data_IF_279861415516
#
_entry.id   IF_279861415516
#
_cell.length_a   1.000
_cell.length_b   1.000
_cell.length_c   1.000
_cell.angle_alpha   90.00
_cell.angle_beta   90.00
_cell.angle_gamma   90.00
#
_symmetry.space_group_name_H-M   'P 1'
#
loop_
_entity.id
_entity.type
_entity.pdbx_description
1 polymer ?
#
# COMPACT_ATOMS: atom_id res chain seq x y z
N UNK A 1 -21.75 45.03 43.63
CA UNK A 1 -22.51 44.11 42.67
C UNK A 1 -21.33 44.01 41.84
N UNK A 2 -20.75 42.96 42.29
CA UNK A 2 -19.47 42.53 40.98
C UNK A 2 -20.05 41.08 40.31
N UNK A 3 -20.30 41.39 38.99
CA UNK A 3 -21.11 39.95 38.14
C UNK A 3 -19.69 39.32 37.90
N UNK A 4 -19.34 38.59 38.57
CA UNK A 4 -17.98 37.37 37.90
C UNK A 4 -18.51 36.57 36.74
N UNK A 5 -18.03 36.78 35.25
CA UNK A 5 -18.55 36.33 34.10
C UNK A 5 -17.44 34.70 34.26
N UNK A 6 -18.40 33.61 34.68
CA UNK A 6 -17.84 32.49 33.94
C UNK A 6 -17.68 32.37 32.58
N UNK A 7 -16.23 32.25 31.92
CA UNK A 7 -15.95 32.03 30.46
C UNK A 7 -15.79 30.20 30.68
N UNK A 8 -16.66 29.62 30.60
CA UNK A 8 -16.87 28.53 29.78
C UNK A 8 -16.33 28.15 29.12
N UNK A 9 -14.64 27.75 29.02
CA UNK A 9 -13.85 27.06 28.46
C UNK A 9 -14.62 25.65 28.21
N UNK A 10 -15.03 25.66 26.63
CA UNK A 10 -15.68 24.37 26.11
C UNK A 10 -14.50 23.34 25.71
N UNK A 11 -14.19 22.14 26.64
CA UNK A 11 -13.77 20.83 26.11
C UNK A 11 -14.37 20.67 24.98
N UNK A 12 -13.48 20.63 23.61
CA UNK A 12 -13.11 19.90 22.39
C UNK A 12 -13.29 18.22 22.58
N UNK A 13 -14.51 17.68 22.73
CA UNK A 13 -14.54 16.19 23.01
C UNK A 13 -14.08 15.62 22.04
N UNK A 14 -12.50 15.32 22.43
CA UNK A 14 -11.79 14.55 21.47
C UNK A 14 -12.45 13.24 20.53
N UNK A 15 -12.55 13.36 19.45
CA UNK A 15 -13.36 11.87 19.15
C UNK A 15 -12.72 10.43 19.68
N UNK A 16 -13.01 9.81 20.75
CA UNK A 16 -12.79 8.79 21.35
C UNK A 16 -12.71 7.69 20.49
N UNK A 17 -13.04 7.93 18.83
CA UNK A 17 -12.82 6.89 18.04
C UNK A 17 -11.43 6.19 17.22
N UNK A 18 -10.73 5.68 17.74
CA UNK A 18 -9.71 4.72 17.15
C UNK A 18 -9.53 4.46 15.17
N UNK A 19 -8.76 5.08 14.85
CA UNK A 19 -8.71 5.24 13.64
C UNK A 19 -8.36 3.52 12.95
N UNK A 20 -9.78 3.09 11.81
CA UNK A 20 -9.00 1.42 12.12
C UNK A 20 -8.74 1.23 10.81
N UNK A 21 -7.41 0.75 10.80
CA UNK A 21 -6.33 0.36 9.05
C UNK A 21 -6.63 -0.79 8.76
N UNK A 22 -7.20 -1.51 7.62
CA UNK A 22 -6.80 -2.61 7.40
C UNK A 22 -5.65 -2.81 6.27
N UNK A 23 -4.63 -3.97 6.81
CA UNK A 23 -4.00 -4.31 5.76
C UNK A 23 -3.43 -5.90 5.80
N UNK A 24 -3.14 -6.24 4.84
CA UNK A 24 -2.38 -7.91 4.64
C UNK A 24 -1.67 -8.44 5.73
N UNK A 25 -1.00 -7.70 6.36
CA UNK A 25 -0.02 -8.65 7.11
C UNK A 25 1.47 -9.53 6.58
N UNK A 26 0.66 -9.32 4.96
CA UNK A 26 2.15 -10.26 4.05
C UNK A 26 3.13 -9.68 3.13
N UNK A 27 2.66 -8.02 3.00
CA UNK A 27 3.26 -7.52 2.13
C UNK A 27 4.30 -6.90 2.48
N UNK A 28 5.75 -7.52 2.42
CA UNK A 28 6.99 -6.80 3.29
C UNK A 28 7.58 -5.89 2.28
N UNK A 29 8.16 -4.98 2.65
CA UNK A 29 8.30 -4.37 4.01
C UNK A 29 7.29 -3.50 4.50
N UNK A 30 6.27 -3.04 3.95
CA UNK A 30 5.65 -1.91 4.10
C UNK A 30 4.08 -2.46 5.24
N UNK A 31 3.99 -3.74 4.75
CA UNK A 31 3.12 -4.36 6.20
C UNK A 31 2.96 -5.90 6.23
N UNK A 32 3.45 -6.26 7.06
CA UNK A 32 4.15 -7.86 7.52
C UNK A 32 4.18 -8.32 9.05
N UNK A 33 3.58 -9.73 9.00
CA UNK A 33 3.52 -10.10 10.46
C UNK A 33 5.51 -11.24 10.91
N UNK A 34 5.88 -10.02 11.64
CA UNK A 34 7.54 -11.07 12.42
C UNK A 34 7.19 -11.20 13.65
N UNK A 35 7.52 -12.46 13.85
CA UNK A 35 7.65 -12.97 15.45
C UNK A 35 5.85 -12.54 16.23
N UNK A 36 5.43 -12.98 15.63
CA UNK A 36 3.97 -13.13 16.37
C UNK A 36 3.47 -10.87 15.68
N UNK A 37 4.06 -10.07 15.50
CA UNK A 37 3.99 -8.57 15.66
C UNK A 37 4.26 -8.19 14.31
N UNK A 38 3.03 -7.60 14.31
CA UNK A 38 2.52 -6.57 12.94
C UNK A 38 3.69 -5.21 12.84
N UNK A 39 4.10 -5.20 11.51
CA UNK A 39 4.91 -4.63 11.39
C UNK A 39 5.58 -3.47 10.08
N UNK A 40 6.13 -3.06 9.82
CA UNK A 40 6.67 -2.43 8.16
C UNK A 40 6.69 -0.33 7.91
N UNK A 41 6.71 0.01 6.88
CA UNK A 41 6.62 0.85 6.48
C UNK A 41 5.07 1.58 6.94
N UNK A 42 4.12 1.06 6.33
CA UNK A 42 2.85 1.58 6.42
C UNK A 42 2.31 1.79 7.86
N UNK A 43 2.55 0.61 8.87
CA UNK A 43 2.46 0.77 10.20
C UNK A 43 2.99 1.65 10.88
N UNK A 44 4.63 1.90 10.69
CA UNK A 44 5.38 3.33 11.39
C UNK A 44 4.30 4.75 10.92
N UNK A 45 4.23 4.90 9.47
CA UNK A 45 3.25 5.90 8.90
C UNK A 45 2.12 6.29 9.41
N UNK A 46 1.37 4.66 9.50
CA UNK A 46 -0.22 5.62 10.05
C UNK A 46 0.11 5.57 11.45
N UNK A 47 0.85 4.61 12.02
CA UNK A 47 0.97 5.06 13.66
C UNK A 47 1.16 7.20 13.72
N UNK A 48 2.65 7.20 13.73
CA UNK A 48 2.37 8.40 13.30
C UNK A 48 1.27 9.80 12.73
N UNK A 49 0.57 9.27 11.93
CA UNK A 49 -0.27 9.95 11.40
C UNK A 49 -1.46 9.67 12.75
N UNK A 50 -1.84 8.43 13.27
CA UNK A 50 -2.53 8.61 14.45
C UNK A 50 -2.29 9.67 15.67
N UNK A 51 -0.86 9.46 15.95
CA UNK A 51 -0.64 10.27 17.10
C UNK A 51 -0.67 11.85 16.77
N UNK A 52 -0.34 12.40 15.38
CA UNK A 52 -0.73 13.29 15.01
C UNK A 52 -1.85 14.41 15.07
N UNK A 53 -2.62 13.30 14.99
CA UNK A 53 -4.50 13.35 14.91
C UNK A 53 -4.95 13.39 15.79
N UNK A 54 -3.98 12.81 16.87
CA UNK A 54 -4.68 12.90 18.69
C UNK A 54 -5.65 11.76 19.01
N UNK A 55 -5.27 10.51 18.37
CA UNK A 55 -6.21 9.46 18.03
C UNK A 55 -5.49 7.96 18.18
N UNK A 56 -6.25 6.94 18.79
CA UNK A 56 -5.78 6.02 19.04
C UNK A 56 -5.86 5.07 17.40
N UNK A 57 -4.90 4.12 16.81
CA UNK A 57 -4.46 3.88 15.88
C UNK A 57 -5.20 2.01 16.29
N UNK A 58 -6.02 1.10 15.54
CA UNK A 58 -6.31 -0.29 14.99
C UNK A 58 -6.24 -0.91 14.30
N UNK A 59 -5.10 -1.38 14.30
CA UNK A 59 -5.05 -2.50 12.75
C UNK A 59 -5.69 -3.72 12.77
N UNK A 60 -6.26 -3.88 11.37
CA UNK A 60 -6.74 -5.00 11.15
C UNK A 60 -6.33 -5.52 10.29
N UNK A 61 -5.95 -6.89 10.23
CA UNK A 61 -5.55 -7.92 9.22
C UNK A 61 -6.27 -8.73 8.94
N UNK A 62 -6.21 -9.22 7.53
CA UNK A 62 -6.82 -10.05 6.25
C UNK A 62 -6.16 -9.89 5.36
N UNK A 63 -6.83 -10.78 4.62
CA UNK A 63 -6.34 -10.95 3.35
C UNK A 63 -7.05 -9.98 2.05
N UNK A 64 -5.47 -9.56 1.25
CA UNK A 64 -5.62 -8.52 0.64
C UNK A 64 -6.50 -8.38 -0.53
N UNK A 65 -7.43 -9.06 -0.43
CA UNK A 65 -8.45 -9.60 -1.63
C UNK A 65 -10.02 -8.86 -0.87
N UNK A 66 -9.88 -9.25 1.00
CA UNK A 66 -10.86 -9.16 1.38
C UNK A 66 -10.83 -7.39 2.04
N UNK A 67 -10.02 -6.55 1.85
CA UNK A 67 -10.15 -5.65 2.45
C UNK A 67 -10.70 -4.57 2.27
N UNK A 68 -10.93 -4.42 0.71
CA UNK A 68 -11.80 -3.41 0.11
C UNK A 68 -13.87 -3.87 0.57
N UNK A 69 -13.96 -5.07 0.77
CA UNK A 69 -14.96 -5.55 1.36
C UNK A 69 -14.88 -5.16 2.95
N UNK A 70 -14.28 -4.78 3.66
CA UNK A 70 -14.25 -4.63 5.02
C UNK A 70 -14.50 -3.08 4.53
N UNK A 71 -13.59 -2.25 4.27
CA UNK A 71 -13.75 -0.65 3.49
C UNK A 71 -15.68 -0.58 3.69
N UNK A 72 -15.66 -1.07 2.77
CA UNK A 72 -17.18 -0.95 2.01
C UNK A 72 -18.31 -1.49 3.30
N UNK A 73 -17.99 -1.92 4.07
CA UNK A 73 -19.05 -2.84 5.00
C UNK A 73 -18.79 -1.61 6.48
N UNK A 74 -18.08 -1.03 6.69
CA UNK A 74 -17.32 0.21 7.60
C UNK A 74 -16.89 -1.05 9.02
N UNK A 75 -15.74 -1.98 8.22
CA UNK A 75 -15.29 -2.66 9.25
C UNK A 75 -14.02 -2.00 9.85
N UNK A 76 -13.42 -1.43 9.04
CA UNK A 76 -12.09 -0.03 8.71
C UNK A 76 -12.48 0.94 8.18
N UNK A 77 -11.86 1.69 8.18
CA UNK A 77 -12.00 3.20 8.08
C UNK A 77 -11.05 3.66 6.90
N UNK A 78 -10.14 2.77 6.61
CA UNK A 78 -9.08 3.04 5.63
C UNK A 78 -8.33 1.48 5.47
N UNK A 79 -7.47 1.87 4.24
CA UNK A 79 -6.52 0.46 3.60
C UNK A 79 -5.25 1.01 3.63
N UNK A 80 -4.16 0.52 4.53
CA UNK A 80 -2.75 0.91 4.74
C UNK A 80 -2.12 -0.46 3.86
N UNK A 81 -2.14 -0.54 2.31
CA UNK A 81 -1.36 -1.71 1.95
C UNK A 81 -1.19 -1.77 0.43
N UNK A 82 -0.43 -0.29 0.50
CA UNK A 82 0.18 0.07 -1.40
C UNK A 82 -0.91 0.05 -2.00
N UNK A 83 -2.20 1.04 -1.39
CA UNK A 83 -3.21 1.00 -2.49
C UNK A 83 -2.81 1.94 -3.58
N UNK A 84 -2.90 1.96 -4.89
CA UNK A 84 -2.50 1.90 -6.35
C UNK A 84 -3.63 2.67 -6.26
N UNK A 85 -3.31 4.36 -6.94
CA UNK A 85 -4.86 5.42 -7.20
C UNK A 85 -4.86 4.71 -8.27
N UNK A 86 -6.08 4.44 -9.09
CA UNK A 86 -6.51 4.11 -10.13
C UNK A 86 -7.99 4.48 -10.21
N UNK A 87 -8.07 4.72 -11.75
CA UNK A 87 -9.67 5.47 -12.06
C UNK A 87 -10.88 4.42 -11.48
N UNK A 88 -10.71 3.65 -11.67
CA UNK A 88 -11.69 2.31 -11.28
C UNK A 88 -11.48 2.36 -9.93
N UNK A 89 -10.50 2.69 -8.89
CA UNK A 89 -10.52 2.64 -7.58
C UNK A 89 -11.59 4.05 -7.30
N UNK A 90 -10.78 5.15 -8.18
CA UNK A 90 -11.38 6.40 -7.97
C UNK A 90 -12.85 6.65 -8.10
N UNK A 91 -13.48 6.10 -8.97
CA UNK A 91 -14.51 6.16 -8.89
C UNK A 91 -15.54 5.45 -8.17
N UNK A 92 -15.06 4.50 -6.94
CA UNK A 92 -15.83 4.16 -5.56
C UNK A 92 -15.35 4.81 -4.51
N UNK A 93 -14.02 5.28 -4.09
CA UNK A 93 -13.31 5.80 -3.17
C UNK A 93 -13.16 7.24 -3.12
N UNK A 94 -12.56 7.66 -2.80
CA UNK A 94 -12.04 9.24 -1.88
C UNK A 94 -10.79 8.56 -1.43
N UNK A 95 -9.40 9.31 -1.75
CA UNK A 95 -8.08 8.93 -1.63
C UNK A 95 -7.26 10.07 -1.07
N UNK A 96 -6.62 9.89 -0.04
CA UNK A 96 -5.77 10.67 0.36
C UNK A 96 -5.02 11.76 -0.60
N UNK A 97 -4.04 12.55 -0.45
CA UNK A 97 -2.60 13.21 -1.34
C UNK A 97 -1.90 11.97 -1.39
N UNK A 98 -1.42 11.31 -2.41
CA UNK A 98 -0.35 10.41 -2.37
C UNK A 98 1.09 10.07 -1.54
N UNK A 99 1.00 8.80 -0.75
CA UNK A 99 2.10 9.60 0.48
C UNK A 99 3.23 8.04 0.22
N UNK A 100 3.64 7.16 -1.23
CA UNK A 100 4.53 6.71 -2.00
C UNK A 100 4.42 6.87 -3.26
N UNK A 101 5.55 7.22 -3.83
CA UNK A 101 5.64 7.18 -5.67
C UNK A 101 6.66 5.79 -5.71
N UNK A 102 5.83 4.80 -6.79
CA UNK A 102 7.05 4.00 -7.29
C UNK A 102 7.03 3.40 -8.53
N UNK A 103 6.89 2.31 -8.89
CA UNK A 103 6.67 1.70 -10.30
C UNK A 103 6.21 0.28 -10.31
N UNK A 104 5.55 -0.09 -11.17
CA UNK A 104 5.26 -1.40 -11.77
C UNK A 104 6.33 -1.89 -12.10
N UNK A 105 7.15 -3.42 -11.39
CA UNK A 105 7.73 -4.03 -11.68
C UNK A 105 8.04 -5.67 -12.34
N UNK A 106 8.55 -6.09 -13.20
CA UNK A 106 8.57 -7.57 -13.46
C UNK A 106 9.74 -8.09 -12.48
N UNK A 107 9.35 -9.31 -12.04
CA UNK A 107 10.73 -9.94 -11.20
C UNK A 107 10.46 -11.27 -11.52
N UNK A 108 11.60 -11.92 -12.32
CA UNK A 108 11.81 -13.24 -12.29
C UNK A 108 13.05 -13.97 -11.73
N UNK A 109 12.67 -15.49 -11.66
CA UNK A 109 13.95 -16.70 -11.11
C UNK A 109 15.16 -15.48 -11.55
N UNK A 110 16.02 -15.38 -10.39
CA UNK A 110 17.26 -15.15 -11.04
C UNK A 110 18.45 -16.55 -12.21
N UNK A 111 18.74 -15.89 -13.26
CA UNK A 111 19.33 -15.87 -14.07
C UNK A 111 18.40 -16.54 -15.19
N UNK A 112 17.11 -16.04 -15.32
CA UNK A 112 16.59 -16.03 -16.50
C UNK A 112 16.98 -14.86 -17.32
N UNK A 113 17.44 -15.19 -18.57
CA UNK A 113 17.54 -14.37 -19.65
C UNK A 113 16.45 -14.13 -20.78
N UNK A 114 15.35 -14.51 -20.44
CA UNK A 114 14.19 -15.05 -21.86
C UNK A 114 13.13 -13.63 -21.68
N UNK A 115 13.14 -13.10 -20.06
CA UNK A 115 12.49 -11.90 -19.77
C UNK A 115 13.26 -11.04 -19.31
N UNK A 116 13.06 -9.96 -19.81
CA UNK A 116 13.90 -8.81 -19.55
C UNK A 116 13.40 -7.24 -19.80
N UNK A 117 11.72 -7.42 -19.55
CA UNK A 117 10.85 -6.48 -19.51
C UNK A 117 9.41 -7.16 -19.48
N UNK A 118 8.40 -6.15 -19.83
CA UNK A 118 6.96 -6.49 -19.64
C UNK A 118 7.05 -6.71 -21.24
N UNK A 119 7.45 -6.61 -22.16
CA UNK A 119 7.42 -6.62 -23.37
C UNK A 119 7.64 -8.17 -23.68
N UNK A 120 8.43 -8.88 -22.79
CA UNK A 120 8.48 -10.33 -22.90
C UNK A 120 7.88 -11.54 -22.37
N UNK A 121 6.74 -10.30 -21.78
CA UNK A 121 5.87 -11.60 -20.85
C UNK A 121 4.53 -12.59 -21.88
N UNK A 122 5.26 -11.98 -23.01
CA UNK A 122 4.23 -12.97 -24.04
C UNK A 122 4.11 -14.67 -24.06
N UNK A 123 2.88 -15.18 -24.18
CA UNK A 123 3.17 -16.60 -24.03
C UNK A 123 3.88 -17.09 -22.60
N UNK A 124 3.49 -16.20 -21.77
CA UNK A 124 4.13 -16.26 -20.44
C UNK A 124 3.33 -16.52 -19.17
N UNK A 125 3.50 -17.18 -18.17
CA UNK A 125 2.70 -17.36 -16.81
C UNK A 125 3.33 -16.39 -15.82
N UNK A 126 2.14 -15.51 -15.34
CA UNK A 126 2.59 -14.01 -15.10
C UNK A 126 1.62 -14.39 -13.49
N UNK A 127 2.37 -13.97 -12.50
CA UNK A 127 1.69 -14.25 -11.10
C UNK A 127 1.10 -12.66 -10.78
N UNK A 128 0.19 -12.34 -10.21
CA UNK A 128 -0.17 -11.17 -9.07
C UNK A 128 -1.10 -11.40 -8.26
N UNK A 129 -0.84 -10.55 -7.26
CA UNK A 129 -1.79 -10.85 -5.99
C UNK A 129 -3.57 -10.59 -6.82
N UNK A 130 -4.37 -10.98 -5.90
CA UNK A 130 -5.83 -11.42 -6.36
C UNK A 130 -6.22 -9.56 -5.53
N UNK A 131 -7.20 -9.08 -6.86
CA UNK A 131 -7.09 -7.82 -7.03
C UNK A 131 -6.49 -6.65 -6.74
N UNK A 132 -5.29 -7.14 -6.66
CA UNK A 132 -3.90 -5.96 -6.94
C UNK A 132 -4.40 -5.19 -8.28
N UNK A 133 -3.66 -3.84 -8.36
CA UNK A 133 -3.67 -3.36 -9.96
C UNK A 133 -2.94 -3.85 -10.79
N UNK A 134 -1.88 -4.76 -10.55
CA UNK A 134 -1.01 -5.35 -11.40
C UNK A 134 -1.88 -5.89 -12.42
N UNK A 135 -2.78 -7.37 -12.07
CA UNK A 135 -3.52 -7.79 -12.60
C UNK A 135 -4.53 -6.69 -13.93
N UNK A 136 -5.01 -5.76 -13.53
CA UNK A 136 -5.55 -4.61 -14.56
C UNK A 136 -4.52 -4.15 -15.41
N UNK A 137 -3.03 -3.75 -14.96
CA UNK A 137 -2.12 -3.15 -15.95
C UNK A 137 -1.94 -4.12 -17.17
N UNK A 138 -1.39 -5.51 -16.21
CA UNK A 138 -1.49 -6.76 -17.80
C UNK A 138 -2.27 -6.89 -18.52
N UNK A 139 -3.62 -6.98 -18.20
CA UNK A 139 -4.76 -7.01 -18.98
C UNK A 139 -4.76 -5.34 -19.90
N UNK A 140 -4.08 -4.55 -19.40
CA UNK A 140 -4.42 -2.99 -20.48
C UNK A 140 -3.18 -3.46 -21.52
N UNK A 141 -2.31 -4.50 -21.61
CA UNK A 141 -0.97 -4.04 -22.06
C UNK A 141 -1.68 -4.50 -23.85
N UNK A 142 -1.25 -4.46 -25.05
CA UNK A 142 -1.79 -4.80 -26.41
C UNK A 142 -1.59 -6.50 -26.65
N UNK A 143 -1.02 -7.16 -25.72
CA UNK A 143 -0.86 -8.28 -26.13
C UNK A 143 -1.62 -9.29 -24.65
N UNK A 144 -2.18 -8.39 -24.21
CA UNK A 144 -2.60 -9.29 -22.77
C UNK A 144 -3.44 -10.73 -23.34
N UNK A 145 -4.06 -10.93 -24.09
CA UNK A 145 -4.70 -12.52 -24.42
C UNK A 145 -3.55 -13.32 -24.75
N UNK A 146 -2.01 -12.91 -24.81
CA UNK A 146 -1.04 -13.69 -25.11
C UNK A 146 -0.57 -14.18 -23.69
N UNK A 147 -0.34 -13.59 -22.60
CA UNK A 147 -0.03 -13.87 -21.44
C UNK A 147 -0.92 -14.42 -20.53
N UNK A 148 -0.61 -15.63 -19.53
CA UNK A 148 -1.27 -16.30 -18.40
C UNK A 148 -1.53 -16.00 -17.41
N UNK A 149 -2.23 -15.23 -16.97
CA UNK A 149 -2.00 -14.09 -15.96
C UNK A 149 -2.95 -15.43 -14.24
N UNK A 150 -2.15 -15.55 -13.58
CA UNK A 150 -2.54 -15.82 -12.48
C UNK A 150 -2.35 -15.21 -11.17
N UNK A 151 -3.46 -15.51 -10.66
CA UNK A 151 -4.01 -14.43 -8.97
C UNK A 151 -4.10 -15.32 -7.81
N UNK A 152 -2.72 -15.01 -7.17
CA UNK A 152 -2.51 -15.34 -5.83
C UNK A 152 -3.18 -14.28 -4.66
N UNK A 153 -3.66 -15.04 -3.45
CA UNK A 153 -3.78 -15.04 -1.96
C UNK A 153 -2.04 -14.68 -1.29
N UNK A 154 -1.58 -15.53 -1.78
CA UNK A 154 0.11 -15.17 -1.75
C UNK A 154 1.60 -16.06 -1.78
N UNK A 155 2.40 -15.91 -1.70
CA UNK A 155 3.64 -17.08 -1.49
C UNK A 155 4.20 -16.87 -3.63
N UNK A 156 3.37 -15.63 -4.08
CA UNK A 156 4.16 -15.48 -5.90
C UNK A 156 5.42 -15.20 -5.86
N UNK A 157 6.56 -14.94 -4.54
CA UNK A 157 7.68 -15.06 -4.82
C UNK A 157 8.65 -16.50 -4.92
N UNK A 158 7.68 -17.29 -3.93
CA UNK A 158 8.34 -18.55 -3.93
C UNK A 158 7.84 -19.60 -5.00
N UNK A 159 6.68 -19.54 -5.73
CA UNK A 159 6.26 -19.76 -7.11
C UNK A 159 7.21 -19.34 -8.26
N UNK A 160 7.42 -18.02 -8.51
CA UNK A 160 8.29 -17.83 -8.77
C UNK A 160 9.50 -18.40 -9.00
N UNK A 161 10.06 -18.34 -7.98
CA UNK A 161 11.80 -19.17 -7.47
C UNK A 161 11.91 -20.50 -7.51
N UNK A 162 10.93 -20.60 -7.57
CA UNK A 162 10.45 -22.50 -7.82
C UNK A 162 10.12 -22.62 -9.74
N UNK A 163 10.09 -21.57 -9.97
CA UNK A 163 9.49 -21.53 -11.79
C UNK A 163 8.73 -22.22 -11.88
N UNK A 164 7.56 -22.16 -11.26
CA UNK A 164 6.09 -22.99 -11.32
C UNK A 164 5.37 -21.59 -11.98
N UNK A 165 5.72 -20.69 -12.00
CA UNK A 165 5.44 -19.38 -12.99
C UNK A 165 6.45 -18.81 -13.67
N UNK A 166 6.80 -18.08 -14.38
CA UNK A 166 7.89 -17.26 -15.21
C UNK A 166 7.77 -15.75 -14.94
N UNK A 167 7.04 -15.46 -14.35
CA UNK A 167 7.30 -13.85 -13.46
C UNK A 167 6.02 -13.63 -12.60
N UNK A 168 6.59 -12.64 -11.71
CA UNK A 168 5.55 -12.07 -10.97
C UNK A 168 5.34 -10.26 -11.17
N UNK A 169 4.17 -9.79 -11.03
CA UNK A 169 4.49 -8.56 -10.95
C UNK A 169 4.50 -7.62 -9.84
N UNK A 170 4.72 -6.54 -8.93
CA UNK A 170 4.65 -6.04 -7.89
C UNK A 170 5.00 -4.38 -7.67
N UNK A 171 5.09 -4.32 -6.52
CA UNK A 171 6.23 -2.64 -6.57
C UNK A 171 7.66 -3.22 -6.93
N UNK A 172 8.22 -1.85 -7.40
CA UNK A 172 9.59 -2.20 -7.60
C UNK A 172 10.42 -2.01 -5.65
N UNK A 173 9.93 -0.84 -5.33
CA UNK A 173 10.77 -0.95 -3.87
C UNK A 173 10.37 -2.01 -3.34
N UNK A 174 9.02 -2.69 -3.34
CA UNK A 174 9.17 -4.03 -2.43
C UNK A 174 9.86 -5.21 -3.01
N UNK A 175 9.91 -5.22 -4.42
CA UNK A 175 10.63 -6.18 -5.34
C UNK A 175 11.98 -6.41 -4.62
N UNK A 176 12.47 -4.95 -4.95
CA UNK A 176 14.05 -5.21 -4.28
C UNK A 176 14.22 -5.49 -2.95
N UNK A 177 13.61 -4.88 -2.26
CA UNK A 177 13.61 -5.28 -0.67
C UNK A 177 13.46 -6.79 -0.49
N UNK A 178 12.65 -7.51 -1.36
CA UNK A 178 12.51 -9.19 -0.78
C UNK A 178 13.88 -9.70 -1.57
N UNK A 179 14.33 -9.29 -2.70
CA UNK A 179 15.29 -10.08 -3.51
C UNK A 179 16.53 -9.25 -2.44
N UNK A 180 17.04 -8.99 -1.88
CA UNK A 180 17.87 -8.29 -0.79
C UNK A 180 17.87 -8.65 0.30
N UNK A 181 16.98 -9.28 0.97
CA UNK A 181 16.51 -9.70 2.47
C UNK A 181 15.82 -11.29 3.02
N UNK A 182 15.58 -11.72 1.52
CA UNK A 182 15.15 -13.13 0.97
C UNK A 182 16.25 -13.68 0.77
N UNK A 183 16.15 -15.18 1.00
CA UNK A 183 16.82 -16.03 0.48
C UNK A 183 16.51 -16.80 -0.93
N UNK A 184 15.56 -15.85 -1.70
CA UNK A 184 15.21 -16.64 -3.02
C UNK A 184 15.52 -16.10 -3.84
N UNK A 185 16.46 -16.67 -5.03
CA UNK A 185 17.13 -16.58 -6.33
C UNK A 185 15.60 -16.31 -7.34
N UNK A 186 15.85 -14.50 -7.04
CA UNK A 186 15.02 -13.56 -8.16
C UNK A 186 16.09 -12.90 -7.99
N UNK A 187 15.59 -11.86 -9.67
CA UNK A 187 15.96 -10.81 -10.06
C UNK A 187 15.08 -9.74 -10.80
N UNK A 188 15.26 -8.66 -10.72
CA UNK A 188 14.52 -7.45 -11.78
C UNK A 188 14.61 -7.37 -12.97
N UNK A 189 13.58 -7.68 -13.63
CA UNK A 189 13.61 -8.07 -15.13
C UNK A 189 13.44 -6.35 -15.86
N UNK A 190 14.82 -5.28 -16.39
CA UNK A 190 14.10 -4.38 -16.73
C UNK A 190 13.92 -2.91 -15.76
N UNK A 191 13.33 -2.15 -16.54
CA UNK A 191 13.41 -1.03 -16.05
C UNK A 191 11.08 -1.27 -15.39
N UNK A 192 10.93 -0.61 -14.71
CA UNK A 192 9.42 -0.02 -14.65
C UNK A 192 8.47 0.28 -15.19
N UNK A 193 7.33 -0.30 -15.65
CA UNK A 193 6.75 -0.12 -17.18
C UNK A 193 5.64 0.61 -17.31
N UNK A 194 5.33 1.00 -15.25
CA UNK A 194 4.36 1.90 -14.98
C UNK A 194 4.21 2.67 -14.20
N UNK A 195 4.12 4.13 -13.53
CA UNK A 195 4.24 4.83 -13.00
C UNK A 195 3.15 4.01 -11.35
N UNK A 196 3.42 4.30 -10.62
CA UNK A 196 2.46 3.82 -9.30
C UNK A 196 2.43 5.51 -8.55
N UNK A 197 1.09 5.37 -7.92
CA UNK A 197 1.15 6.66 -6.58
C UNK A 197 0.23 5.66 -5.67
N UNK A 198 0.63 5.57 -4.66
CA UNK A 198 -0.13 4.64 -3.59
C UNK A 198 -0.87 5.90 -2.57
N UNK A 199 -2.31 6.09 -1.86
CA UNK A 199 -2.63 6.62 -1.51
C UNK A 199 -3.93 5.59 -0.44
N UNK A 200 -4.14 6.19 0.65
CA UNK A 200 -5.17 6.12 1.62
C UNK A 200 -6.96 6.06 0.79
N UNK A 201 -7.53 4.80 0.83
CA UNK A 201 -8.79 5.03 0.29
C UNK A 201 -9.64 5.04 1.58
N UNK A 202 -10.49 5.48 1.20
CA UNK A 202 -11.73 6.09 1.77
C UNK A 202 -13.40 5.72 1.47
N UNK A 203 -14.38 5.42 2.40
CA UNK A 203 -15.23 5.78 1.69
C UNK A 203 -16.10 6.68 1.26
N UNK A 204 -16.74 6.90 -0.03
CA UNK A 204 -17.77 8.30 -0.50
C UNK A 204 -18.50 8.38 0.20
N UNK A 205 -18.68 8.60 1.97
CA UNK A 205 -19.62 9.67 2.33
C UNK A 205 -18.93 10.97 2.81
N UNK A 206 -19.99 11.88 3.69
CA UNK A 206 -19.77 12.84 4.21
C UNK A 206 -18.93 12.93 5.17
N UNK A 207 -19.11 11.97 6.65
CA UNK A 207 -18.47 11.39 7.33
C UNK A 207 -16.73 11.16 7.21
N UNK A 208 -16.66 10.27 6.34
CA UNK A 208 -15.60 9.52 5.58
C UNK A 208 -14.68 10.56 4.97
N UNK A 209 -14.92 11.18 3.83
CA UNK A 209 -14.76 12.45 3.85
C UNK A 209 -13.84 13.93 4.28
N UNK A 210 -14.76 13.66 5.58
CA UNK A 210 -13.98 14.51 7.13
C UNK A 210 -12.76 13.85 7.48
N UNK A 211 -12.85 12.61 7.47
CA UNK A 211 -11.83 11.53 7.93
C UNK A 211 -10.54 11.74 7.60
N UNK A 212 -10.86 11.92 5.76
CA UNK A 212 -9.86 11.12 5.13
C UNK A 212 -9.23 13.05 4.93
N UNK A 213 -9.85 14.02 5.16
CA UNK A 213 -9.25 15.33 4.90
C UNK A 213 -8.66 15.23 6.60
N UNK A 214 -8.51 14.40 7.84
CA UNK A 214 -8.03 14.92 8.44
C UNK A 214 -6.63 14.09 8.73
N UNK A 215 -7.04 12.52 8.06
CA UNK A 215 -5.60 12.09 7.89
C UNK A 215 -4.63 12.23 6.58
N UNK A 216 -5.39 13.15 5.81
CA UNK A 216 -4.24 14.00 4.49
C UNK A 216 -3.29 15.43 5.33
N UNK A 217 -4.30 16.19 6.37
CA UNK A 217 -3.76 17.17 6.84
C UNK A 217 -2.65 16.29 7.45
N UNK A 218 -2.80 15.31 8.19
CA UNK A 218 -1.75 14.64 8.71
C UNK A 218 -0.72 14.22 8.66
N UNK A 219 -0.41 13.81 7.55
CA UNK A 219 0.46 13.54 6.36
C UNK A 219 0.97 14.31 5.82
N UNK A 220 0.47 15.96 5.85
CA UNK A 220 0.41 16.59 5.14
C UNK A 220 1.85 17.68 6.35
N UNK A 221 1.58 17.18 7.71
CA UNK A 221 2.33 17.80 8.58
C UNK A 221 3.46 17.05 8.62
N UNK A 222 3.49 15.34 8.40
CA UNK A 222 4.55 14.63 8.53
C UNK A 222 5.24 14.59 7.34
N UNK A 223 4.84 15.08 6.47
CA UNK A 223 6.03 15.69 5.32
C UNK A 223 6.59 16.97 5.56
N UNK A 224 6.31 18.28 6.15
CA UNK A 224 6.31 19.15 6.08
C UNK A 224 7.60 19.18 7.76
N UNK A 225 7.25 18.71 8.52
CA UNK A 225 8.74 18.15 9.60
C UNK A 225 9.56 17.31 9.11
N UNK A 226 9.57 16.21 8.50
CA UNK A 226 10.68 15.59 6.98
C UNK A 226 10.47 14.30 8.10
N UNK A 227 9.09 14.12 8.73
CA UNK A 227 9.18 12.46 9.59
C UNK A 227 8.54 11.34 8.80
N UNK A 228 7.75 11.90 7.37
CA UNK A 228 7.50 10.53 6.75
C UNK A 228 8.48 10.47 5.69
N UNK A 229 9.93 11.54 5.49
CA UNK A 229 11.17 11.24 4.85
C UNK A 229 11.74 10.21 5.66
N UNK A 230 11.86 10.44 6.91
CA UNK A 230 12.71 9.78 7.63
C UNK A 230 12.19 8.14 8.30
N UNK A 231 10.74 8.59 7.91
CA UNK A 231 10.22 6.60 7.89
C UNK A 231 10.79 5.75 7.03
N UNK A 232 10.42 6.63 5.60
CA UNK A 232 10.93 6.09 4.38
C UNK A 232 12.40 5.80 4.42
N UNK A 233 13.29 6.21 4.60
CA UNK A 233 14.92 6.43 4.71
C UNK A 233 15.24 4.99 5.85
N UNK A 234 14.38 5.52 7.00
CA UNK A 234 14.65 4.26 8.21
C UNK A 234 14.02 2.66 7.27
N UNK A 235 13.18 2.49 6.28
CA UNK A 235 12.45 1.38 6.09
C UNK A 235 13.41 0.98 4.73
N UNK A 236 14.09 1.79 3.80
CA UNK A 236 14.15 1.82 2.31
C UNK A 236 15.36 2.13 2.34
N UNK A 237 15.91 3.08 2.96
CA UNK A 237 17.86 3.72 2.66
C UNK A 237 17.48 4.96 1.30
N UNK A 238 16.45 5.37 1.20
CA UNK A 238 15.96 6.08 0.37
C UNK A 238 14.42 6.94 0.99
N UNK A 239 14.51 8.31 0.15
CA UNK A 239 12.50 8.59 0.22
C UNK A 239 12.23 8.08 -0.82
N UNK A 240 10.59 7.55 -0.60
CA UNK A 240 9.90 7.01 -1.56
C UNK A 240 8.12 7.78 -1.35
N UNK A 241 8.38 8.91 -1.02
CA UNK A 241 7.52 9.88 0.15
C UNK A 241 7.17 11.23 -0.88
N UNK A 242 8.23 11.03 -2.08
CA UNK A 242 8.12 12.19 -3.04
C UNK A 242 8.34 11.45 -4.23
N UNK A 243 7.97 12.44 -5.51
CA UNK A 243 8.05 11.99 -7.19
C UNK A 243 9.85 11.62 -7.43
#
# INVERSE_FOLDING_TARGET
MLTAGLLGAGLAQADDHALKVGMSGGYFPFTFVEQDELQGFEVDVLTAVAEEMGVEVEFVTANFSGLFGMLESGRIDTIANQITITEERESKYVFTQPYVYDGAQVVVKDGNEAIQGVEDLKGKTVAVNLGSNYEQLLNELPYADEIEIRTYESNIEQDTALGRVDAFVMDRVSASQVIKEKPLPLALAGQTFSEIRNALPFRDTEIDRELRDRVDAALDTLRESGELREISEQWFGTDITTP
#
